data_IF_308305027927
#
_entry.id   IF_308305027927
#
_cell.length_a   1.000
_cell.length_b   1.000
_cell.length_c   1.000
_cell.angle_alpha   90.00
_cell.angle_beta   90.00
_cell.angle_gamma   90.00
#
_symmetry.space_group_name_H-M   'P 1'
#
loop_
_entity.id
_entity.type
_entity.pdbx_description
1 polymer ?
#
# COMPACT_ATOMS: atom_id res chain seq x y z
N UNK A 1 -11.78 3.88 15.75
CA UNK A 1 -10.87 3.94 15.09
C UNK A 1 -10.99 3.22 13.45
N UNK A 2 -10.29 3.89 12.06
CA UNK A 2 -10.92 3.16 11.20
C UNK A 2 -9.65 2.48 10.94
N UNK A 3 -9.80 1.36 10.82
CA UNK A 3 -8.74 -0.20 10.42
C UNK A 3 -7.82 0.29 8.73
N UNK A 4 -7.09 0.96 8.67
CA UNK A 4 -6.69 0.84 7.23
C UNK A 4 -5.35 0.10 6.90
N UNK A 5 -5.09 -0.55 5.83
CA UNK A 5 -4.16 -1.55 4.93
C UNK A 5 -3.50 0.01 3.79
N UNK A 6 -2.15 0.04 4.29
CA UNK A 6 -1.71 0.83 3.65
C UNK A 6 -0.54 0.19 2.31
N UNK A 7 -1.03 0.79 1.10
CA UNK A 7 -0.26 0.51 0.00
C UNK A 7 0.51 1.45 -1.13
N UNK A 8 1.94 1.32 -0.84
CA UNK A 8 2.93 2.00 -1.38
C UNK A 8 3.69 1.36 -2.83
N UNK A 9 3.09 2.17 -3.81
CA UNK A 9 3.28 1.23 -5.25
C UNK A 9 4.69 2.02 -5.67
N UNK A 10 5.63 1.35 -6.17
CA UNK A 10 6.68 2.00 -6.96
C UNK A 10 6.54 1.02 -8.41
N UNK A 11 6.56 1.93 -9.52
CA UNK A 11 6.90 0.87 -10.92
C UNK A 11 8.52 1.36 -11.51
N UNK A 12 8.77 -0.14 -11.69
CA UNK A 12 10.55 0.49 -11.84
C UNK A 12 10.72 1.11 -13.22
N UNK A 13 10.62 1.83 -13.75
CA UNK A 13 10.72 2.67 -14.81
C UNK A 13 10.66 4.14 -14.23
N UNK A 14 9.65 4.72 -13.31
CA UNK A 14 9.61 5.77 -12.90
C UNK A 14 11.19 6.01 -11.49
N UNK A 15 11.45 7.19 -12.21
CA UNK A 15 13.03 7.72 -11.89
C UNK A 15 12.58 8.59 -10.60
N UNK A 16 12.22 8.27 -9.62
CA UNK A 16 12.28 8.96 -8.69
C UNK A 16 13.16 8.92 -7.47
N UNK A 17 13.51 10.29 -7.32
CA UNK A 17 14.64 10.67 -6.44
C UNK A 17 14.60 9.94 -4.93
N UNK A 18 13.59 9.66 -4.40
CA UNK A 18 13.39 9.14 -3.03
C UNK A 18 12.78 7.81 -2.91
N UNK A 19 13.65 7.03 -2.18
CA UNK A 19 13.69 5.20 -1.76
C UNK A 19 11.91 5.36 -1.09
N UNK A 20 11.22 4.29 -1.99
CA UNK A 20 10.35 4.08 -1.58
C UNK A 20 9.78 3.54 0.01
N UNK A 21 10.60 3.00 0.76
CA UNK A 21 10.77 2.69 2.00
C UNK A 21 10.54 4.43 2.54
N UNK A 22 11.56 5.44 2.16
CA UNK A 22 10.60 6.45 3.14
C UNK A 22 9.73 7.35 3.01
N UNK A 23 8.85 6.92 1.37
CA UNK A 23 7.69 7.45 1.37
C UNK A 23 6.66 6.55 1.72
N UNK A 24 6.89 5.17 2.20
CA UNK A 24 5.92 4.14 3.09
C UNK A 24 5.81 4.70 4.25
N UNK A 25 6.86 4.82 4.75
CA UNK A 25 6.98 5.57 6.21
C UNK A 25 6.48 6.94 6.25
N UNK A 26 6.39 7.91 5.59
CA UNK A 26 5.64 8.96 5.41
C UNK A 26 4.11 8.68 5.48
N UNK A 27 3.84 7.91 4.72
CA UNK A 27 2.27 7.83 4.50
C UNK A 27 1.78 6.89 5.80
N UNK A 28 2.55 6.11 6.55
CA UNK A 28 2.03 5.70 7.82
C UNK A 28 1.93 6.76 8.78
N UNK A 29 3.01 7.12 8.78
CA UNK A 29 2.53 8.79 9.67
C UNK A 29 2.05 9.73 9.52
N UNK A 30 1.48 10.30 8.12
CA UNK A 30 0.41 10.65 7.90
C UNK A 30 -0.75 9.90 8.41
N UNK A 31 -1.31 8.68 8.06
CA UNK A 31 -1.95 7.74 7.98
C UNK A 31 -2.72 7.34 9.72
N UNK A 32 -1.58 7.76 10.82
CA UNK A 32 -1.57 7.43 11.96
C UNK A 32 -2.16 9.37 12.25
N UNK A 33 -1.91 10.45 11.54
CA UNK A 33 -1.97 11.28 12.33
C UNK A 33 -3.19 11.81 11.33
N UNK A 34 -3.91 11.25 10.70
CA UNK A 34 -5.25 11.46 10.35
C UNK A 34 -6.27 10.30 11.36
N UNK A 35 -5.60 9.98 12.00
CA UNK A 35 -6.70 9.04 12.85
C UNK A 35 -6.62 7.50 12.95
N UNK A 36 -6.38 7.35 11.57
CA UNK A 36 -6.48 5.97 11.35
C UNK A 36 -5.74 4.86 11.86
N UNK A 37 -5.97 4.08 12.33
CA UNK A 37 -5.11 2.57 13.05
C UNK A 37 -4.79 2.09 11.93
N UNK A 38 -3.79 1.89 11.31
CA UNK A 38 -3.04 1.44 10.19
C UNK A 38 -2.13 -0.47 10.69
N UNK A 39 -3.26 -1.33 10.26
CA UNK A 39 -2.78 -2.38 10.54
C UNK A 39 -1.51 -3.30 9.95
N UNK A 40 -1.63 -2.96 8.84
CA UNK A 40 -0.23 -3.39 7.64
C UNK A 40 0.21 -2.27 6.85
N UNK A 41 1.24 -1.91 6.79
CA UNK A 41 2.12 -0.78 5.35
C UNK A 41 3.02 -2.00 4.07
N UNK A 42 2.14 -2.12 3.16
CA UNK A 42 2.24 -3.04 2.37
C UNK A 42 3.58 -1.71 0.94
N UNK A 43 4.60 -2.47 0.27
CA UNK A 43 5.52 -1.79 -0.78
C UNK A 43 4.87 -2.97 -1.77
N UNK A 44 4.82 -2.34 -2.78
CA UNK A 44 4.71 -3.03 -3.78
C UNK A 44 4.99 -2.48 -5.39
N UNK A 45 6.51 -3.39 -5.69
CA UNK A 45 7.05 -2.74 -6.76
C UNK A 45 7.03 -3.84 -7.96
N UNK A 46 6.51 -3.17 -9.03
CA UNK A 46 5.94 -3.72 -10.07
C UNK A 46 7.05 -3.33 -11.36
N UNK A 47 7.03 -3.80 -12.60
CA UNK A 47 7.78 -3.43 -13.57
C UNK A 47 7.01 -2.33 -15.24
N UNK A 48 5.73 -2.81 -14.46
CA UNK A 48 4.80 -1.46 -15.42
C UNK A 48 3.25 -1.80 -14.78
N UNK A 49 2.10 -0.92 -14.63
CA UNK A 49 0.69 -0.71 -13.96
C UNK A 49 -0.13 -1.69 -14.44
N UNK A 50 -1.02 -2.67 -14.26
CA UNK A 50 -1.78 -3.77 -14.74
C UNK A 50 -2.83 -2.55 -14.80
N UNK A 51 -3.68 -2.62 -15.84
CA UNK A 51 -4.72 -1.89 -16.50
C UNK A 51 -6.41 -1.93 -15.43
N UNK A 52 -6.37 -3.19 -15.02
CA UNK A 52 -7.54 -3.39 -14.21
C UNK A 52 -7.31 -2.74 -12.74
N UNK A 53 -6.01 -3.53 -11.57
CA UNK A 53 -5.52 -3.51 -10.66
C UNK A 53 -3.97 -2.19 -10.11
N UNK A 54 -3.69 -1.92 -11.49
CA UNK A 54 -2.22 -1.01 -11.08
C UNK A 54 -1.56 -2.34 -10.38
N UNK A 55 -1.20 -3.00 -9.43
CA UNK A 55 -0.27 -4.09 -8.53
C UNK A 55 -0.58 -5.23 -9.45
N UNK A 56 -1.15 -5.59 -10.12
CA UNK A 56 -1.62 -6.67 -10.67
C UNK A 56 -2.41 -7.75 -10.00
N UNK A 57 -3.09 -8.67 -10.61
CA UNK A 57 -4.22 -9.52 -9.72
C UNK A 57 -3.53 -9.96 -8.58
N UNK A 58 -2.60 -10.80 -8.56
CA UNK A 58 -1.93 -12.00 -7.59
C UNK A 58 -1.59 -11.07 -6.46
N UNK A 59 -1.05 -9.46 -6.58
CA UNK A 59 -0.61 -9.09 -5.42
C UNK A 59 -2.39 -8.27 -5.02
N UNK A 60 -3.26 -8.12 -5.83
CA UNK A 60 -4.48 -7.72 -5.10
C UNK A 60 -5.26 -8.90 -4.58
N UNK A 61 -4.87 -10.20 -4.99
CA UNK A 61 -5.96 -11.39 -4.10
C UNK A 61 -4.96 -11.33 -2.97
N UNK A 62 -3.62 -11.05 -2.63
CA UNK A 62 -2.94 -11.12 -0.98
C UNK A 62 -3.46 -9.95 -0.57
N UNK A 63 -3.57 -8.62 -1.13
CA UNK A 63 -4.05 -7.72 -0.09
C UNK A 63 -5.48 -8.01 0.33
N UNK A 64 -6.39 -8.51 -0.74
CA UNK A 64 -7.75 -9.01 -0.12
C UNK A 64 -7.67 -9.88 0.74
N UNK A 65 -6.69 -10.82 1.06
CA UNK A 65 -6.65 -11.26 1.91
C UNK A 65 -6.66 -11.00 3.34
N UNK A 66 -5.46 -10.54 3.30
CA UNK A 66 -5.07 -9.53 4.65
C UNK A 66 -6.36 -8.71 4.77
N UNK A 67 -6.61 -8.50 4.44
CA UNK A 67 -7.89 -7.18 4.33
C UNK A 67 -9.50 -7.54 5.06
N UNK A 68 -9.17 -8.69 4.81
CA UNK A 68 -10.53 -9.67 5.36
C UNK A 68 -10.12 -10.42 6.48
N UNK A 69 -8.81 -11.17 6.73
CA UNK A 69 -8.34 -11.55 7.85
C UNK A 69 -8.20 -10.47 8.95
N UNK A 70 -7.59 -9.53 8.80
CA UNK A 70 -7.92 -8.22 9.86
C UNK A 70 -8.62 -7.15 9.99
N UNK A 71 -9.98 -7.75 9.11
CA UNK A 71 -11.00 -6.70 9.41
C UNK A 71 -10.87 -4.91 8.87
N UNK A 72 -10.21 -4.78 7.98
CA UNK A 72 -9.75 -3.53 7.31
C UNK A 72 -11.05 -2.69 7.04
N UNK A 73 -11.19 -1.68 7.28
CA UNK A 73 -12.33 -0.54 7.11
C UNK A 73 -12.16 -0.15 5.81
N UNK A 74 -10.78 0.41 5.56
CA UNK A 74 -10.07 0.91 4.55
C UNK A 74 -8.81 0.58 3.68
#
# INVERSE_FOLDING_TARGET
>A
MEKALLVSVQIKTDKHHWRIEDISSELEELAISAGAQVVENIISICQKPTANYLIGKGKVEEVSLIAHEEEVDT
#
